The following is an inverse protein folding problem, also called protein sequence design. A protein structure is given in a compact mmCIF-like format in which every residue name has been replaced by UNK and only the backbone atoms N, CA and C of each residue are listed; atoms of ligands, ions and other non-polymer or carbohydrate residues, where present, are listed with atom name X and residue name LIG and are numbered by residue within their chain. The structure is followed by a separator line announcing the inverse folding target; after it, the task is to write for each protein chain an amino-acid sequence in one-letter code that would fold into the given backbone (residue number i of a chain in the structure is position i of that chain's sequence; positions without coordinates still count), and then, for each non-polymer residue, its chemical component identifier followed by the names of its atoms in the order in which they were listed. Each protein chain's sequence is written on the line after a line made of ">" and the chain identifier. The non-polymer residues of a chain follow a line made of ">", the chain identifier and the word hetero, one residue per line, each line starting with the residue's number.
data_IF_515510250244
#
_entry.id   IF_515510250244
#
_cell.length_a   1.000
_cell.length_b   1.000
_cell.length_c   1.000
_cell.angle_alpha   90.00
_cell.angle_beta   90.00
_cell.angle_gamma   90.00
#
_symmetry.space_group_name_H-M   'P 1'
#
loop_
_entity.id
_entity.type
_entity.pdbx_description
1 polymer ?
#
# COMPACT_ATOMS: atom_id res chain seq x y z
N UNK A 1 8.66 -57.59 -23.58
CA UNK A 1 8.28 -56.07 -23.77
C UNK A 1 9.43 -55.54 -24.50
N UNK A 2 9.99 -54.62 -25.53
CA UNK A 2 11.30 -54.78 -25.68
C UNK A 2 11.69 -52.98 -24.53
N UNK A 3 12.94 -53.30 -24.19
CA UNK A 3 13.37 -52.14 -23.08
C UNK A 3 13.15 -50.86 -23.34
N UNK A 4 13.35 -50.54 -24.75
CA UNK A 4 12.77 -49.12 -25.31
C UNK A 4 11.59 -48.82 -24.89
N UNK A 5 10.49 -49.52 -24.87
CA UNK A 5 9.27 -49.43 -24.12
C UNK A 5 8.93 -49.10 -22.84
N UNK A 6 9.47 -49.96 -22.15
CA UNK A 6 10.04 -49.27 -20.78
C UNK A 6 10.20 -48.26 -20.02
N UNK A 7 10.88 -48.56 -21.19
CA UNK A 7 12.11 -46.44 -20.52
C UNK A 7 11.09 -45.39 -21.25
N UNK A 8 10.06 -45.43 -22.63
CA UNK A 8 9.02 -45.12 -22.72
C UNK A 8 7.81 -44.73 -21.41
N UNK A 9 7.10 -45.86 -21.39
CA UNK A 9 6.06 -45.81 -20.37
C UNK A 9 6.67 -45.14 -19.01
N UNK A 10 7.88 -45.69 -18.55
CA UNK A 10 8.39 -44.65 -17.35
C UNK A 10 8.51 -43.38 -17.73
N UNK A 11 9.23 -43.16 -18.63
CA UNK A 11 9.14 -41.51 -18.43
C UNK A 11 8.05 -40.67 -18.78
N UNK A 12 7.06 -41.16 -19.68
CA UNK A 12 5.54 -40.85 -19.72
C UNK A 12 4.78 -41.07 -18.20
N UNK A 13 4.96 -41.92 -17.65
CA UNK A 13 4.60 -42.08 -16.23
C UNK A 13 4.99 -41.10 -15.15
N UNK A 14 6.33 -40.64 -15.29
CA UNK A 14 7.02 -40.13 -14.42
C UNK A 14 6.73 -38.91 -15.26
N UNK A 15 6.58 -37.98 -16.24
CA UNK A 15 6.01 -36.73 -16.59
C UNK A 15 5.16 -36.58 -16.34
N UNK A 16 3.87 -37.15 -16.31
CA UNK A 16 2.18 -37.53 -16.10
C UNK A 16 2.18 -37.18 -14.54
N UNK A 17 2.77 -37.69 -13.33
CA UNK A 17 3.11 -37.69 -11.92
C UNK A 17 3.48 -36.14 -11.52
N UNK A 18 4.88 -36.05 -12.50
CA UNK A 18 5.27 -35.02 -11.65
C UNK A 18 4.95 -33.13 -12.24
N UNK A 19 3.76 -33.45 -13.96
CA UNK A 19 2.91 -32.71 -14.30
C UNK A 19 1.46 -32.57 -13.05
N UNK A 20 0.96 -33.63 -12.52
CA UNK A 20 -0.53 -33.95 -11.62
C UNK A 20 0.35 -33.12 -10.29
N UNK A 21 1.80 -33.42 -9.81
CA UNK A 21 1.85 -32.97 -8.34
C UNK A 21 1.98 -31.43 -8.51
N UNK A 22 3.01 -30.94 -9.49
CA UNK A 22 3.12 -29.30 -9.79
C UNK A 22 1.51 -28.92 -10.13
N UNK A 23 0.97 -29.35 -10.83
CA UNK A 23 -0.81 -28.66 -11.25
C UNK A 23 -1.35 -28.96 -9.81
N UNK A 24 -1.33 -29.90 -9.09
CA UNK A 24 -2.65 -30.27 -7.52
C UNK A 24 -2.05 -30.19 -6.38
N UNK A 25 -0.64 -29.09 -6.52
CA UNK A 25 0.41 -28.76 -5.38
C UNK A 25 -0.69 -27.71 -4.67
N UNK A 26 -1.37 -28.41 -3.36
CA UNK A 26 -1.71 -27.69 -2.46
C UNK A 26 -0.78 -25.90 -1.98
N UNK A 27 -2.13 -25.01 -1.49
CA UNK A 27 -1.02 -23.79 -1.14
C UNK A 27 -0.73 -24.33 0.19
N UNK A 28 -1.43 -25.21 1.25
CA UNK A 28 -0.83 -25.52 2.62
C UNK A 28 0.44 -26.24 2.72
N UNK A 29 0.69 -26.73 1.76
CA UNK A 29 1.97 -27.49 1.73
C UNK A 29 3.29 -26.61 1.74
N UNK A 30 2.95 -25.58 0.77
CA UNK A 30 3.57 -24.54 0.65
C UNK A 30 3.79 -23.40 1.45
N UNK A 31 2.92 -22.96 2.31
CA UNK A 31 2.87 -22.23 3.08
C UNK A 31 3.30 -22.39 4.57
N UNK A 32 3.44 -23.96 4.43
CA UNK A 32 3.59 -24.58 5.60
C UNK A 32 5.06 -24.84 5.74
N UNK A 33 5.73 -25.12 4.80
CA UNK A 33 7.40 -24.82 4.38
C UNK A 33 7.81 -24.02 3.75
N UNK A 34 7.24 -22.66 3.91
CA UNK A 34 7.99 -21.17 3.64
C UNK A 34 8.26 -21.23 5.41
N UNK A 35 9.40 -20.80 5.44
CA UNK A 35 10.19 -19.39 6.24
C UNK A 35 9.52 -19.28 7.37
N UNK A 36 9.60 -19.63 8.36
CA UNK A 36 8.28 -18.72 9.49
C UNK A 36 9.38 -17.26 9.35
N UNK A 37 8.51 -16.38 9.30
CA UNK A 37 8.08 -15.03 9.48
C UNK A 37 7.81 -14.59 10.88
N UNK A 38 8.75 -14.33 11.40
CA UNK A 38 8.22 -13.80 13.18
C UNK A 38 7.03 -13.06 13.31
N UNK A 39 5.90 -13.23 13.56
CA UNK A 39 4.68 -12.14 13.65
C UNK A 39 3.67 -12.43 12.65
N UNK A 40 3.84 -13.20 11.59
CA UNK A 40 3.16 -13.59 10.48
C UNK A 40 2.43 -14.85 11.03
N UNK A 41 0.85 -14.78 10.61
CA UNK A 41 -0.12 -16.25 10.86
C UNK A 41 -1.20 -15.88 10.18
N UNK A 42 -0.93 -17.34 9.17
CA UNK A 42 -2.11 -17.45 8.06
C UNK A 42 -2.65 -18.63 8.40
N UNK A 43 -4.35 -18.24 8.44
CA UNK A 43 -4.91 -19.86 8.90
C UNK A 43 -5.89 -19.60 7.35
N UNK A 44 -6.79 -20.72 7.75
CA UNK A 44 -7.51 -21.42 6.74
C UNK A 44 -7.25 -21.34 5.71
N UNK A 45 -6.02 -21.33 5.00
CA UNK A 45 -5.30 -22.06 3.70
C UNK A 45 -6.19 -23.17 3.12
N UNK A 46 -6.75 -22.54 1.95
CA UNK A 46 -7.81 -23.07 1.15
C UNK A 46 -7.24 -23.29 -0.77
N UNK A 47 -7.38 -24.69 -1.11
CA UNK A 47 -7.35 -24.17 -3.15
C UNK A 47 -5.65 -24.63 -2.99
N UNK A 48 -5.21 -24.02 -4.49
CA UNK A 48 -4.12 -24.82 -5.06
C UNK A 48 -2.71 -23.45 -5.06
N UNK A 49 -1.82 -23.85 -5.38
CA UNK A 49 -0.58 -22.89 -5.21
C UNK A 49 -1.15 -21.68 -6.35
N UNK A 50 -2.02 -22.45 -7.12
CA UNK A 50 -2.50 -21.59 -8.70
C UNK A 50 -3.48 -20.68 -7.98
N UNK A 51 -4.32 -21.23 -7.57
CA UNK A 51 -5.62 -20.57 -7.33
C UNK A 51 -5.78 -20.63 -6.05
N UNK A 52 -5.85 -20.28 -4.34
CA UNK A 52 -6.36 -20.16 -3.27
C UNK A 52 -6.74 -18.72 -2.48
N UNK A 53 -6.94 -19.46 -1.29
CA UNK A 53 -7.42 -18.29 -0.39
C UNK A 53 -6.68 -18.41 1.35
N UNK A 54 -6.34 -17.71 1.67
CA UNK A 54 -6.25 -17.54 3.14
C UNK A 54 -7.56 -16.70 3.62
N UNK A 55 -8.10 -17.29 5.05
CA UNK A 55 -9.44 -16.99 5.86
C UNK A 55 -8.60 -16.04 6.13
N UNK A 56 -7.46 -15.60 7.15
CA UNK A 56 -7.49 -14.74 7.95
C UNK A 56 -5.50 -14.52 8.05
N UNK A 57 -5.73 -13.34 7.45
CA UNK A 57 -3.69 -13.19 7.45
C UNK A 57 -3.45 -12.12 8.38
N UNK A 58 -2.98 -12.08 9.31
CA UNK A 58 -2.37 -11.05 10.47
C UNK A 58 -0.87 -11.49 10.63
N UNK A 59 -0.25 -10.11 10.77
CA UNK A 59 0.95 -9.72 10.90
C UNK A 59 1.17 -9.02 12.59
N UNK A 60 1.35 -9.48 13.36
CA UNK A 60 1.44 -9.14 14.67
C UNK A 60 0.54 -8.89 15.58
N UNK A 61 -0.17 -7.83 16.17
CA UNK A 61 -1.53 -7.37 16.68
C UNK A 61 -2.62 -7.35 15.01
N UNK A 62 -2.13 -6.90 13.84
CA UNK A 62 -3.06 -6.32 12.98
C UNK A 62 -3.51 -7.74 12.06
N UNK A 63 -4.40 -7.58 12.01
CA UNK A 63 -5.38 -8.38 11.17
C UNK A 63 -6.15 -8.02 9.89
N UNK A 64 -5.05 -8.40 8.45
CA UNK A 64 -5.47 -7.77 6.86
C UNK A 64 -6.81 -8.59 6.65
N UNK A 65 -7.26 -9.43 7.48
CA UNK A 65 -8.55 -10.03 6.84
C UNK A 65 -8.09 -11.47 6.08
N UNK A 66 -8.93 -11.76 4.93
CA UNK A 66 -9.02 -12.51 3.93
C UNK A 66 -7.97 -12.34 2.50
N UNK A 67 -7.30 -13.03 2.06
CA UNK A 67 -6.78 -12.95 1.08
C UNK A 67 -6.66 -13.81 -0.03
N UNK A 68 -7.17 -13.87 -1.32
CA UNK A 68 -7.21 -14.39 -2.48
C UNK A 68 -6.35 -14.44 -3.70
N UNK A 69 -5.70 -15.17 -4.05
CA UNK A 69 -5.01 -14.69 -4.70
C UNK A 69 -4.82 -15.89 -6.41
N UNK A 70 -4.55 -15.40 -7.26
CA UNK A 70 -4.96 -16.30 -8.78
C UNK A 70 -3.19 -16.06 -9.73
N UNK A 71 -2.72 -17.03 -9.59
CA UNK A 71 -1.44 -17.27 -10.36
C UNK A 71 -1.47 -17.04 -11.75
N UNK A 72 -1.24 -16.22 -12.39
CA UNK A 72 -1.34 -16.44 -13.90
C UNK A 72 0.30 -16.95 -14.62
N UNK A 73 -0.59 -18.34 -14.28
CA UNK A 73 0.45 -19.27 -15.36
C UNK A 73 1.08 -18.98 -16.16
N UNK A 74 0.41 -18.44 -17.75
CA UNK A 74 0.77 -17.79 -18.59
C UNK A 74 2.13 -16.99 -18.46
N UNK A 75 2.11 -16.40 -17.66
CA UNK A 75 3.30 -15.22 -17.38
C UNK A 75 4.57 -15.91 -17.04
N UNK A 76 4.67 -16.86 -16.35
CA UNK A 76 5.61 -17.48 -16.12
C UNK A 76 6.51 -18.25 -16.76
N UNK A 77 5.76 -18.49 -18.37
CA UNK A 77 6.43 -18.75 -20.17
C UNK A 77 6.84 -17.49 -20.15
N UNK A 78 6.98 -16.14 -19.83
CA UNK A 78 7.98 -15.21 -19.96
C UNK A 78 8.63 -15.05 -18.58
N UNK A 79 9.26 -15.79 -17.65
CA UNK A 79 9.64 -15.92 -16.89
C UNK A 79 9.64 -14.82 -15.29
N UNK A 80 8.02 -14.71 -15.66
CA UNK A 80 7.49 -13.71 -14.35
C UNK A 80 6.40 -14.64 -13.53
N UNK A 81 6.38 -14.83 -12.33
CA UNK A 81 5.55 -15.31 -11.57
C UNK A 81 4.23 -14.00 -10.83
N UNK A 82 3.35 -14.51 -11.45
CA UNK A 82 2.16 -12.47 -11.23
C UNK A 82 1.16 -13.64 -10.50
N UNK A 83 0.78 -12.64 -9.75
CA UNK A 83 -0.42 -13.30 -8.53
C UNK A 83 -0.98 -12.30 -8.73
N UNK A 84 -2.30 -12.03 -9.39
CA UNK A 84 -3.68 -10.91 -9.30
C UNK A 84 -4.03 -11.44 -7.50
N UNK A 85 -4.03 -10.79 -6.77
CA UNK A 85 -4.44 -10.53 -5.60
C UNK A 85 -5.44 -9.66 -4.64
N UNK A 86 -6.55 -10.13 -4.22
CA UNK A 86 -7.54 -9.30 -3.45
C UNK A 86 -7.36 -9.78 -1.87
N UNK A 87 -7.32 -8.76 -0.75
CA UNK A 87 -7.03 -8.78 0.13
C UNK A 87 -8.24 -7.60 0.93
N UNK A 88 -7.82 -8.06 2.22
CA UNK A 88 -9.20 -7.41 3.24
C UNK A 88 -10.33 -7.46 3.54
N UNK A 89 -10.98 -8.57 2.60
CA UNK A 89 -12.06 -8.44 3.57
C UNK A 89 -12.25 -9.47 4.74
N UNK A 90 -12.81 -8.67 5.78
CA UNK A 90 -13.25 -8.60 6.93
C UNK A 90 -12.05 -8.49 7.90
N UNK A 91 -11.80 -7.48 7.30
CA UNK A 91 -10.50 -7.19 8.19
C UNK A 91 -10.59 -5.89 9.11
N UNK A 92 -9.64 -6.13 10.24
CA UNK A 92 -9.92 -5.63 11.04
C UNK A 92 -10.02 -3.98 11.33
N UNK A 93 -8.52 -3.70 10.66
CA UNK A 93 -8.23 -2.30 9.73
C UNK A 93 -9.29 -2.02 9.07
N UNK A 94 -10.36 -2.38 8.57
CA UNK A 94 -11.10 -1.60 7.45
C UNK A 94 -10.53 -2.15 6.00
N UNK A 95 -9.42 -2.09 6.16
CA UNK A 95 -8.12 -2.21 4.97
C UNK A 95 -8.93 -2.84 3.71
N UNK A 96 -9.00 -2.46 2.43
CA UNK A 96 -9.24 -3.59 1.75
C UNK A 96 -8.16 -3.04 0.18
N UNK A 97 -8.07 -4.40 -0.39
CA UNK A 97 -7.64 -4.14 -2.03
C UNK A 97 -7.56 -5.08 -2.80
N UNK A 98 -7.06 -4.89 -3.88
CA UNK A 98 -6.60 -5.63 -4.93
C UNK A 98 -5.33 -4.91 -6.29
N UNK A 99 -4.85 -5.86 -6.92
CA UNK A 99 -3.79 -5.53 -7.74
C UNK A 99 -3.07 -6.70 -8.39
N UNK A 100 -1.95 -6.63 -8.98
CA UNK A 100 -0.86 -7.65 -9.29
C UNK A 100 0.18 -6.98 -8.64
N UNK A 101 0.73 -8.58 -7.89
CA UNK A 101 2.03 -8.79 -7.37
C UNK A 101 2.65 -9.90 -8.33
N UNK A 102 4.19 -9.73 -8.53
CA UNK A 102 5.03 -10.34 -9.23
C UNK A 102 6.27 -10.60 -8.37
N UNK A 103 6.89 -11.83 -9.43
CA UNK A 103 8.80 -11.55 -9.21
C UNK A 103 9.08 -11.80 -10.86
N UNK A 104 10.19 -10.84 -10.96
CA UNK A 104 10.39 -11.58 -12.35
C UNK A 104 12.05 -11.70 -12.34
N UNK A 105 12.64 -11.19 -13.53
CA UNK A 105 14.32 -11.12 -13.72
C UNK A 105 15.17 -10.19 -12.80
N UNK A 106 14.04 -8.85 -12.81
CA UNK A 106 14.54 -7.64 -12.12
C UNK A 106 13.63 -7.81 -10.60
N UNK A 107 13.33 -8.35 -10.20
CA UNK A 107 13.09 -9.01 -8.71
C UNK A 107 11.56 -8.88 -8.57
N UNK A 108 10.68 -8.42 -7.29
CA UNK A 108 9.76 -8.12 -6.84
C UNK A 108 9.01 -7.25 -8.00
N UNK A 109 7.86 -6.90 -7.89
CA UNK A 109 6.98 -5.76 -9.38
C UNK A 109 5.57 -6.06 -8.36
N UNK A 110 4.65 -4.83 -8.32
CA UNK A 110 3.61 -4.58 -8.13
C UNK A 110 2.89 -3.55 -9.17
N UNK A 111 1.89 -4.14 -9.95
CA UNK A 111 1.12 -3.37 -10.64
C UNK A 111 -0.40 -3.12 -10.91
N UNK A 112 -0.98 -1.91 -10.91
CA UNK A 112 -2.52 -1.68 -10.71
C UNK A 112 -3.38 -1.86 -9.32
N UNK A 113 -2.05 -2.12 -8.51
CA UNK A 113 -2.52 -1.72 -7.37
C UNK A 113 -3.50 -0.84 -6.03
N UNK A 114 -4.68 -1.23 -6.05
CA UNK A 114 -5.38 -0.28 -5.33
C UNK A 114 -5.67 -0.95 -3.77
N UNK A 115 -5.32 -0.34 -3.09
CA UNK A 115 -5.72 -0.53 -1.83
C UNK A 115 -6.95 1.02 -0.70
N UNK A 116 -7.29 0.66 -0.31
CA UNK A 116 -8.23 1.88 1.30
C UNK A 116 -8.37 0.87 1.82
N UNK A 117 -8.53 2.57 3.34
CA UNK A 117 -8.19 2.29 4.30
C UNK A 117 -8.98 3.45 4.87
N UNK A 118 -10.04 3.17 6.17
CA UNK A 118 -10.32 4.35 6.87
C UNK A 118 -9.32 5.28 7.92
N UNK A 119 -9.46 6.54 7.35
CA UNK A 119 -8.35 7.37 7.97
C UNK A 119 -8.34 7.15 9.49
N UNK A 120 -9.59 7.25 10.12
CA UNK A 120 -9.77 7.17 11.50
C UNK A 120 -8.63 5.62 12.21
N UNK A 121 -8.41 4.49 11.06
CA UNK A 121 -7.91 3.37 11.64
C UNK A 121 -6.07 3.58 11.47
N UNK A 122 -6.26 4.54 10.37
CA UNK A 122 -4.86 4.88 10.78
C UNK A 122 -4.30 5.85 11.62
N UNK A 123 -5.38 6.98 12.37
CA UNK A 123 -4.93 7.96 13.78
C UNK A 123 -4.69 6.84 14.73
N UNK A 124 -5.49 5.80 14.73
CA UNK A 124 -5.26 4.74 16.12
C UNK A 124 -3.61 3.81 16.23
N UNK A 125 -3.27 4.39 14.92
CA UNK A 125 -1.65 3.58 14.70
C UNK A 125 -0.39 4.79 14.79
N UNK A 126 -1.05 6.65 14.55
CA UNK A 126 0.07 7.23 14.40
C UNK A 126 -0.28 7.94 16.20
N UNK A 127 1.16 7.93 16.64
CA UNK A 127 1.62 9.22 17.28
C UNK A 127 1.14 10.47 17.25
N UNK A 128 0.10 11.01 17.13
CA UNK A 128 -0.18 12.27 17.04
C UNK A 128 0.29 13.34 17.98
N UNK A 129 1.22 14.38 18.19
CA UNK A 129 1.62 15.29 19.73
C UNK A 129 0.49 16.17 20.12
N UNK A 130 -0.56 15.65 19.04
CA UNK A 130 -1.62 17.18 19.30
C UNK A 130 -3.13 16.60 19.39
N UNK A 131 -4.03 16.91 20.40
CA UNK A 131 -5.27 16.67 20.38
C UNK A 131 -6.22 16.42 18.93
N UNK A 132 -5.94 15.70 17.61
CA UNK A 132 -6.57 15.84 16.79
C UNK A 132 -7.08 14.47 16.40
N UNK A 133 -7.92 14.46 15.77
CA UNK A 133 -8.57 13.19 15.32
C UNK A 133 -8.86 13.44 13.54
N UNK A 134 -9.07 12.21 12.62
CA UNK A 134 -8.77 12.94 11.34
C UNK A 134 -10.07 11.56 10.70
N UNK A 135 -10.94 12.20 10.00
CA UNK A 135 -11.75 11.23 9.32
C UNK A 135 -11.82 11.20 7.76
N UNK A 136 -12.55 10.38 7.14
CA UNK A 136 -12.43 9.99 5.52
C UNK A 136 -11.79 8.56 5.45
N UNK A 137 -11.74 8.36 3.67
CA UNK A 137 -11.15 7.13 2.63
C UNK A 137 -9.94 7.59 2.54
N UNK A 138 -8.61 6.81 2.79
CA UNK A 138 -7.49 7.09 2.42
C UNK A 138 -7.39 6.10 1.21
N UNK A 139 -7.29 6.47 0.00
CA UNK A 139 -6.92 5.26 -1.27
C UNK A 139 -5.70 5.84 -2.01
N UNK A 140 -5.27 4.38 -1.79
CA UNK A 140 -3.71 4.23 -2.52
C UNK A 140 -4.06 3.52 -3.82
N UNK A 141 -3.21 4.12 -4.75
CA UNK A 141 -3.40 3.60 -6.20
C UNK A 141 -1.59 3.42 -6.83
N UNK A 142 -1.01 2.51 -6.70
CA UNK A 142 -0.36 2.17 -7.65
C UNK A 142 -0.13 1.28 -9.00
N UNK A 143 0.22 1.86 -10.24
CA UNK A 143 0.35 1.94 -11.60
C UNK A 143 1.37 0.95 -11.86
N UNK A 144 2.13 1.31 -11.26
CA UNK A 144 3.59 0.66 -11.21
C UNK A 144 4.52 0.47 -10.58
N UNK A 145 5.10 -0.75 -9.85
CA UNK A 145 6.38 -0.68 -8.66
C UNK A 145 7.18 -1.17 -8.59
N UNK A 146 8.55 -1.11 -9.04
CA UNK A 146 9.51 -2.17 -9.37
C UNK A 146 10.32 -1.99 -7.90
N UNK A 147 10.95 -2.68 -7.34
CA UNK A 147 11.88 -2.99 -5.76
C UNK A 147 13.04 -3.27 -6.16
N UNK A 148 14.02 -2.57 -5.87
CA UNK A 148 15.27 -2.43 -5.01
C UNK A 148 15.76 -2.19 -3.55
N UNK A 149 16.42 -2.42 -3.10
CA UNK A 149 16.92 -1.47 -1.56
C UNK A 149 17.05 0.04 -1.80
N UNK A 150 16.96 0.34 -0.85
CA UNK A 150 15.87 -0.04 0.09
C UNK A 150 14.28 -0.09 -0.25
N UNK A 151 13.88 0.82 -1.31
CA UNK A 151 12.49 0.61 -1.30
C UNK A 151 12.21 0.73 -2.84
N UNK A 152 12.62 1.18 -3.63
CA UNK A 152 12.25 0.96 -5.16
C UNK A 152 13.12 1.43 -6.21
N UNK A 153 13.31 0.29 -6.95
CA UNK A 153 14.17 1.14 -8.43
C UNK A 153 12.83 2.09 -9.19
N UNK A 154 11.90 2.19 -9.29
CA UNK A 154 10.57 2.88 -10.12
C UNK A 154 9.32 2.72 -9.21
N UNK A 155 8.48 3.63 -9.11
CA UNK A 155 6.78 3.80 -8.52
C UNK A 155 6.60 4.57 -9.00
N UNK A 156 4.93 4.92 -9.53
CA UNK A 156 3.93 5.52 -10.32
C UNK A 156 3.12 5.48 -9.89
N UNK A 157 2.09 6.31 -8.74
CA UNK A 157 1.28 6.13 -7.91
C UNK A 157 0.49 7.37 -7.80
N UNK A 158 -1.06 7.23 -6.95
CA UNK A 158 -1.39 8.52 -6.28
C UNK A 158 -2.25 8.04 -4.75
N UNK A 159 -2.27 8.67 -4.23
CA UNK A 159 -2.88 9.35 -2.91
C UNK A 159 -4.25 9.60 -2.92
N UNK A 160 -5.04 9.17 -2.51
CA UNK A 160 -6.39 10.23 -2.42
C UNK A 160 -7.01 9.83 -1.07
N UNK A 161 -7.64 11.06 -0.70
CA UNK A 161 -8.31 11.15 0.28
C UNK A 161 -9.70 11.99 -0.05
N UNK A 162 -10.42 10.94 0.46
CA UNK A 162 -11.59 11.04 0.22
C UNK A 162 -12.82 11.57 1.64
N UNK A 163 -13.47 12.94 1.63
CA UNK A 163 -14.29 13.40 2.72
C UNK A 163 -13.47 13.52 3.64
N UNK A 164 -12.13 13.63 3.74
CA UNK A 164 -11.10 14.32 4.72
C UNK A 164 -11.86 15.56 5.80
N UNK A 165 -11.90 15.21 7.02
CA UNK A 165 -11.89 16.17 7.76
C UNK A 165 -11.13 15.93 8.63
N UNK A 166 -10.87 17.13 9.29
CA UNK A 166 -9.83 16.95 10.93
C UNK A 166 -10.47 18.05 11.74
N UNK A 167 -10.92 17.24 12.94
CA UNK A 167 -11.30 17.46 14.11
C UNK A 167 -10.41 17.86 15.06
N UNK A 168 -10.66 18.86 16.05
CA UNK A 168 -9.84 19.39 17.14
C UNK A 168 -10.73 20.10 17.98
N UNK A 169 -10.28 20.28 19.24
CA UNK A 169 -11.30 21.05 20.49
C UNK A 169 -11.27 22.56 19.97
N UNK A 170 -10.40 23.27 18.89
CA UNK A 170 -10.68 24.33 18.27
C UNK A 170 -11.79 24.57 17.01
N UNK A 171 -12.19 23.14 16.75
CA UNK A 171 -13.19 23.26 15.85
C UNK A 171 -12.56 22.09 14.64
N UNK A 172 -13.64 22.09 13.93
CA UNK A 172 -13.41 21.01 12.74
C UNK A 172 -12.99 21.43 11.15
N UNK A 173 -12.35 20.97 10.54
CA UNK A 173 -11.26 21.87 9.08
C UNK A 173 -11.84 20.85 8.44
N UNK A 174 -12.63 21.16 7.30
CA UNK A 174 -12.94 20.44 6.21
C UNK A 174 -12.00 19.74 5.05
N UNK A 175 -11.34 19.29 4.48
CA UNK A 175 -10.41 18.72 3.96
C UNK A 175 -10.93 18.57 2.50
N UNK A 176 -11.72 18.36 2.22
CA UNK A 176 -12.51 17.58 0.82
C UNK A 176 -12.13 16.36 0.50
N UNK A 177 -11.57 16.70 -0.77
CA UNK A 177 -10.59 15.58 -1.38
C UNK A 177 -9.40 16.00 -1.79
N UNK A 178 -8.43 15.63 -1.48
CA UNK A 178 -6.65 15.48 -1.30
C UNK A 178 -6.35 14.65 -2.39
N UNK A 179 -5.53 14.94 -2.95
CA UNK A 179 -4.69 13.82 -4.24
C UNK A 179 -3.54 14.77 -4.22
N UNK A 180 -2.85 13.65 -4.01
CA UNK A 180 -1.32 13.62 -3.85
C UNK A 180 -0.68 12.48 -5.05
N UNK A 181 -0.04 12.97 -5.73
CA UNK A 181 1.25 12.28 -6.79
C UNK A 181 2.09 11.36 -5.65
N UNK A 182 2.27 10.16 -6.19
CA UNK A 182 3.65 10.00 -5.47
C UNK A 182 4.10 9.14 -6.81
N UNK A 183 5.57 9.32 -6.18
CA UNK A 183 6.56 8.53 -7.17
C UNK A 183 7.70 7.80 -6.20
N UNK A 184 8.52 6.92 -6.71
CA UNK A 184 9.46 6.83 -6.46
C UNK A 184 10.90 6.58 -7.70
N UNK A 185 11.64 6.41 -7.47
CA UNK A 185 12.92 7.04 -8.75
C UNK A 185 14.51 6.43 -7.81
N UNK A 186 15.00 5.85 -8.11
CA UNK A 186 16.44 5.30 -7.51
C UNK A 186 16.35 5.28 -6.05
N UNK A 187 15.39 4.56 -5.14
CA UNK A 187 15.43 4.81 -3.88
C UNK A 187 15.16 6.52 -3.30
N UNK A 188 14.47 7.16 -3.95
CA UNK A 188 13.76 8.38 -3.16
C UNK A 188 12.43 8.84 -3.53
N UNK A 189 11.87 8.47 -2.68
CA UNK A 189 10.06 8.49 -2.46
C UNK A 189 10.00 10.14 -2.56
N UNK A 190 9.16 10.57 -3.48
CA UNK A 190 8.69 11.50 -3.19
C UNK A 190 7.20 11.63 -3.42
N UNK A 191 6.52 12.27 -3.36
CA UNK A 191 5.14 12.85 -2.98
C UNK A 191 4.53 14.51 -2.90
N UNK A 192 3.63 14.48 -3.90
CA UNK A 192 3.07 15.84 -4.24
C UNK A 192 2.03 15.92 -3.95
N UNK A 193 1.41 17.01 -3.38
CA UNK A 193 -0.52 16.97 -3.39
C UNK A 193 -0.92 18.53 -3.22
N UNK A 194 -1.89 18.33 -3.69
CA UNK A 194 -2.55 20.09 -3.71
C UNK A 194 -4.27 19.86 -3.00
N UNK A 195 -4.65 20.76 -2.15
CA UNK A 195 -5.93 21.10 -1.98
C UNK A 195 -6.53 21.97 -2.10
N UNK A 196 -7.84 22.23 -2.47
CA UNK A 196 -8.48 23.77 -2.53
C UNK A 196 -10.18 23.63 -2.41
N UNK A 197 -10.52 24.40 -1.23
CA UNK A 197 -11.73 24.38 -0.99
C UNK A 197 -12.51 25.35 -0.23
N UNK A 198 -13.83 26.15 0.06
CA UNK A 198 -14.07 27.29 0.63
C UNK A 198 -13.64 27.22 2.00
N UNK A 199 -13.29 26.22 2.75
CA UNK A 199 -12.54 26.65 3.82
C UNK A 199 -10.44 26.88 3.82
N UNK A 200 -9.86 25.90 3.13
CA UNK A 200 -8.57 26.20 2.80
C UNK A 200 -7.97 25.85 1.71
N UNK A 201 -7.01 26.17 1.11
CA UNK A 201 -6.10 26.15 0.26
C UNK A 201 -5.08 25.58 0.96
N UNK A 202 -4.18 24.81 0.11
CA UNK A 202 -2.56 24.19 0.66
C UNK A 202 -1.87 23.32 -0.38
N UNK A 203 -0.81 23.19 -0.79
CA UNK A 203 -0.02 22.11 -1.01
C UNK A 203 1.00 21.93 -0.66
N UNK A 204 1.78 20.86 -0.98
CA UNK A 204 3.02 19.82 -0.58
C UNK A 204 3.65 19.50 -1.24
N UNK A 205 5.19 19.73 -1.16
CA UNK A 205 6.07 18.60 -1.75
C UNK A 205 6.94 17.91 -0.81
N UNK A 206 7.17 16.36 -0.52
CA UNK A 206 7.65 15.56 0.38
C UNK A 206 8.71 14.68 -0.51
N UNK A 207 9.90 14.50 0.33
CA UNK A 207 11.19 13.53 -0.36
C UNK A 207 11.53 12.96 0.80
N UNK A 208 11.54 11.54 0.70
CA UNK A 208 11.99 10.72 1.70
C UNK A 208 13.20 9.72 1.18
N UNK A 209 14.60 9.80 1.74
CA UNK A 209 15.83 9.45 0.65
C UNK A 209 16.37 8.33 1.56
N UNK A 210 17.10 7.40 0.79
CA UNK A 210 17.93 6.49 1.20
C UNK A 210 18.78 6.35 2.42
N UNK A 211 18.65 7.01 3.13
CA UNK A 211 19.86 7.24 4.26
C UNK A 211 18.11 8.08 5.61
N UNK A 212 17.20 8.04 5.46
CA UNK A 212 16.13 8.48 6.30
C UNK A 212 15.87 9.85 6.19
N UNK A 213 16.81 10.45 5.61
CA UNK A 213 16.34 12.02 5.30
C UNK A 213 15.24 12.42 4.59
N UNK A 214 14.60 12.84 5.22
CA UNK A 214 12.82 13.76 4.87
C UNK A 214 13.36 15.42 4.46
N UNK A 215 12.34 15.46 3.41
CA UNK A 215 12.05 16.89 3.72
C UNK A 215 10.68 17.49 3.12
N UNK A 216 9.81 18.09 3.69
CA UNK A 216 8.65 18.41 3.86
C UNK A 216 8.76 20.28 3.31
N UNK A 217 7.85 20.73 2.17
CA UNK A 217 8.14 21.66 1.94
C UNK A 217 5.99 21.98 1.88
N UNK A 218 5.70 22.50 2.75
CA UNK A 218 4.12 22.64 2.89
C UNK A 218 4.11 23.91 2.86
N UNK A 219 2.44 24.41 2.24
CA UNK A 219 2.40 25.76 2.91
C UNK A 219 0.26 25.75 2.91
N UNK A 220 -0.42 26.16 4.03
CA UNK A 220 -1.74 26.16 3.54
C UNK A 220 -2.58 27.88 3.65
N UNK A 221 -3.32 28.28 3.49
CA UNK A 221 -4.06 29.62 3.12
C UNK A 221 -5.36 29.19 3.67
N UNK A 222 -6.16 29.72 4.75
CA UNK A 222 -7.35 30.11 5.28
C UNK A 222 -8.61 30.43 4.06
N UNK A 223 -9.48 30.14 3.74
CA UNK A 223 -10.29 30.30 2.95
C UNK A 223 -11.73 31.14 3.38
N UNK A 224 -12.81 31.59 2.64
CA UNK A 224 -13.70 32.00 3.65
C UNK A 224 -14.53 31.77 4.48
N UNK A 225 -14.52 30.47 4.40
CA UNK A 225 -15.86 29.31 5.21
C UNK A 225 -14.04 28.87 6.60
N UNK A 226 -12.98 29.49 6.72
CA UNK A 226 -12.02 28.83 7.57
C UNK A 226 -12.77 29.01 8.82
N UNK A 227 -12.37 28.06 10.06
CA UNK A 227 -13.45 28.02 11.27
C UNK A 227 -12.95 29.19 11.70
N UNK A 228 -13.58 29.89 12.92
CA UNK A 228 -13.27 31.51 12.99
C UNK A 228 -12.19 31.18 14.11
N UNK A 229 -12.28 30.17 15.42
CA UNK A 229 -11.91 29.69 16.38
C UNK A 229 -10.35 29.01 15.92
N UNK A 230 -10.05 28.76 14.66
CA UNK A 230 -8.86 27.96 14.64
C UNK A 230 -8.44 29.40 13.57
N UNK A 231 -8.77 30.28 13.12
CA UNK A 231 -8.37 31.33 12.66
C UNK A 231 -7.66 32.15 13.95
N UNK A 232 -8.01 32.27 15.15
CA UNK A 232 -7.49 32.80 16.25
C UNK A 232 -6.39 32.59 16.77
N UNK A 233 -6.11 31.37 16.43
CA UNK A 233 -4.58 30.62 16.78
C UNK A 233 -3.60 30.59 15.65
N UNK A 234 -4.09 31.33 14.49
CA UNK A 234 -2.56 31.54 13.36
C UNK A 234 -1.85 32.21 13.64
N UNK A 235 -2.06 33.29 14.48
CA UNK A 235 -1.46 33.97 15.11
C UNK A 235 -0.08 33.39 15.89
N UNK A 236 -0.26 32.44 16.49
CA UNK A 236 0.65 31.64 17.11
C UNK A 236 1.90 30.83 16.29
N UNK A 237 1.41 31.05 15.14
CA UNK A 237 2.22 30.75 13.56
C UNK A 237 2.84 31.37 13.01
N UNK A 238 2.83 32.97 13.20
CA UNK A 238 3.70 33.67 12.68
C UNK A 238 2.85 34.40 11.39
N UNK A 239 3.35 35.48 10.71
CA UNK A 239 2.69 36.32 9.86
C UNK A 239 3.11 35.50 8.75
N UNK A 240 1.85 35.82 7.63
CA UNK A 240 1.87 34.85 6.74
C UNK A 240 2.84 35.59 5.13
N UNK A 241 2.74 35.16 4.48
CA UNK A 241 3.23 35.19 3.28
C UNK A 241 2.54 36.36 2.23
N UNK A 242 3.39 36.88 1.40
CA UNK A 242 2.67 38.28 0.45
C UNK A 242 1.56 37.43 0.09
N UNK A 243 1.20 35.91 -0.37
CA UNK A 243 -0.11 35.79 -0.96
C UNK A 243 -1.41 35.23 0.23
N UNK A 244 -1.08 35.47 1.16
CA UNK A 244 -1.77 34.96 2.50
C UNK A 244 -1.38 33.46 2.82
N UNK A 245 -0.25 32.77 2.78
CA UNK A 245 -0.15 31.65 2.92
C UNK A 245 0.80 31.45 4.43
N UNK A 246 0.37 30.42 5.19
CA UNK A 246 1.48 29.96 5.82
C UNK A 246 2.13 28.35 5.27
N UNK A 247 3.94 29.31 5.56
CA UNK A 247 4.31 27.81 5.02
C UNK A 247 4.62 27.22 6.17
N UNK A 248 4.80 25.62 5.86
CA UNK A 248 5.37 24.87 7.10
C UNK A 248 6.79 24.10 6.26
N UNK A 249 7.91 24.54 6.64
CA UNK A 249 8.93 23.46 6.17
C UNK A 249 9.81 22.79 7.14
N UNK A 250 9.95 21.40 6.85
CA UNK A 250 10.29 20.69 7.75
C UNK A 250 11.29 19.89 6.88
N UNK A 251 12.76 19.17 7.31
CA UNK A 251 13.66 18.56 6.73
C UNK A 251 14.71 17.98 8.42
N UNK A 252 14.91 16.64 8.27
CA UNK A 252 14.97 15.64 9.05
C UNK A 252 15.72 14.50 8.78
N UNK A 253 15.71 13.67 9.98
CA UNK A 253 16.44 12.32 9.92
C UNK A 253 15.21 11.36 10.60
N UNK A 254 14.25 10.57 10.24
CA UNK A 254 13.68 9.53 10.70
C UNK A 254 14.59 8.44 11.53
#
# INVERSE_FOLDING_TARGET
>A
MSIKKIFLYGFLLLSVFVTSVVVHLPAKFVVDNLPTIRGLNISGVQGSLWQGRAQKVSFQQYDFGQITWDLQVFKLFTGKAELNVRFGRNSELGLTGRGIVGYGFSGPYAENLLASIPVAKVMEQVNVPAPVDATGDLELMIKNYTYAQPWCQSAEGSLVLNRGEVSSPLGNLDLGTVISDLSCENNVLSAKGNQENDQVSGAFTAKLESNFTYDLDAWFKPGSEFPPRLGEQLKWLGDPDAQGRYPFVLSGRL
#
